data_IF_320194607174
#
_entry.id   IF_320194607174
#
_cell.length_a   1.000
_cell.length_b   1.000
_cell.length_c   1.000
_cell.angle_alpha   90.00
_cell.angle_beta   90.00
_cell.angle_gamma   90.00
#
_symmetry.space_group_name_H-M   'P 1'
#
loop_
_entity.id
_entity.type
_entity.pdbx_description
1 polymer ?
#
# COMPACT_ATOMS: atom_id res chain seq x y z
N UNK A 1 -38.57 52.07 -12.58
CA UNK A 1 -37.19 51.66 -12.90
C UNK A 1 -36.91 51.25 -11.35
N UNK A 2 -36.84 49.71 -11.96
CA UNK A 2 -36.56 48.46 -10.08
C UNK A 2 -35.06 48.93 -9.74
N UNK A 3 -34.96 49.14 -8.84
CA UNK A 3 -34.13 49.75 -7.89
C UNK A 3 -32.84 48.56 -8.04
N UNK A 4 -31.79 49.22 -8.32
CA UNK A 4 -30.49 47.89 -8.24
C UNK A 4 -30.16 47.33 -7.01
N UNK A 5 -30.76 47.73 -5.83
CA UNK A 5 -30.35 46.86 -4.36
C UNK A 5 -31.49 45.63 -4.37
N UNK A 6 -32.66 45.90 -5.13
CA UNK A 6 -33.73 45.11 -5.11
C UNK A 6 -33.67 43.72 -6.03
N UNK A 7 -32.62 44.08 -7.31
CA UNK A 7 -31.48 42.66 -8.11
C UNK A 7 -31.18 42.38 -7.54
N UNK A 8 -30.05 42.95 -6.55
CA UNK A 8 -28.84 42.26 -5.94
C UNK A 8 -29.45 41.87 -4.50
N UNK A 9 -30.98 41.86 -4.58
CA UNK A 9 -31.56 41.42 -2.82
C UNK A 9 -31.78 39.72 -3.17
N UNK A 10 -32.11 39.77 -4.78
CA UNK A 10 -32.92 38.37 -5.25
C UNK A 10 -31.98 37.61 -5.64
N UNK A 11 -30.98 38.22 -6.52
CA UNK A 11 -30.11 37.14 -7.05
C UNK A 11 -28.84 37.05 -6.10
N UNK A 12 -28.48 37.88 -5.21
CA UNK A 12 -27.83 37.57 -4.05
C UNK A 12 -27.37 35.75 -3.42
N UNK A 13 -28.53 36.05 -2.93
CA UNK A 13 -28.92 34.22 -2.19
C UNK A 13 -28.94 33.31 -3.05
N UNK A 14 -29.42 33.23 -4.04
CA UNK A 14 -28.96 32.39 -5.54
C UNK A 14 -27.11 32.13 -5.48
N UNK A 15 -26.76 33.00 -5.93
CA UNK A 15 -25.21 32.98 -6.56
C UNK A 15 -24.74 32.60 -4.63
N UNK A 16 -24.58 33.38 -3.34
CA UNK A 16 -23.99 33.11 -2.74
C UNK A 16 -24.13 31.03 -2.15
N UNK A 17 -25.42 30.93 -1.97
CA UNK A 17 -25.80 29.54 -2.06
C UNK A 17 -24.86 28.95 -2.72
N UNK A 18 -25.09 29.05 -4.13
CA UNK A 18 -24.45 28.13 -5.72
C UNK A 18 -22.35 28.45 -5.45
N UNK A 19 -22.20 29.34 -4.71
CA UNK A 19 -21.08 29.11 -4.43
C UNK A 19 -20.62 28.22 -2.88
N UNK A 20 -21.47 28.65 -2.76
CA UNK A 20 -21.31 27.44 -0.81
C UNK A 20 -21.25 26.23 -1.01
N UNK A 21 -22.33 25.81 -2.21
CA UNK A 21 -22.51 24.52 -2.33
C UNK A 21 -21.22 23.99 -3.49
N UNK A 22 -20.85 25.17 -4.61
CA UNK A 22 -19.63 24.39 -5.11
C UNK A 22 -17.80 24.23 -4.09
N UNK A 23 -18.19 24.79 -3.07
CA UNK A 23 -17.15 24.92 -1.79
C UNK A 23 -17.15 23.46 -1.27
N UNK A 24 -18.33 23.49 -0.72
CA UNK A 24 -18.75 21.98 -0.12
C UNK A 24 -18.74 20.79 -0.90
N UNK A 25 -19.35 20.51 -2.27
CA UNK A 25 -18.79 19.58 -3.00
C UNK A 25 -17.24 19.29 -3.23
N UNK A 26 -16.41 20.44 -3.56
CA UNK A 26 -14.90 19.79 -3.61
C UNK A 26 -14.61 19.73 -2.04
N UNK A 27 -14.90 19.82 -1.27
CA UNK A 27 -14.20 19.13 0.32
C UNK A 27 -14.79 17.61 0.38
N UNK A 28 -16.15 17.67 -0.36
CA UNK A 28 -16.64 16.31 -0.17
C UNK A 28 -16.07 14.79 -0.73
N UNK A 29 -15.38 15.27 -1.82
CA UNK A 29 -14.52 15.41 -3.11
C UNK A 29 -13.25 14.59 -2.30
N UNK A 30 -12.71 15.64 -1.99
CA UNK A 30 -11.53 15.81 -0.99
C UNK A 30 -11.49 14.72 0.16
N UNK A 31 -12.49 14.54 0.80
CA UNK A 31 -12.75 13.50 1.71
C UNK A 31 -12.98 11.80 1.09
N UNK A 32 -13.75 11.84 -0.05
CA UNK A 32 -13.73 10.63 -0.64
C UNK A 32 -12.14 10.05 -1.35
N UNK A 33 -11.21 10.78 -1.35
CA UNK A 33 -10.35 10.28 -2.81
C UNK A 33 -9.25 10.14 -1.38
N UNK A 34 -9.31 11.03 -0.03
CA UNK A 34 -8.47 10.56 1.32
C UNK A 34 -8.76 9.32 1.78
N UNK A 35 -9.74 8.86 1.58
CA UNK A 35 -10.67 7.75 2.32
C UNK A 35 -10.21 6.62 1.15
N UNK A 36 -10.42 6.98 -0.10
CA UNK A 36 -9.78 5.58 -0.54
C UNK A 36 -8.14 5.49 -0.34
N UNK A 37 -7.05 6.40 -0.49
CA UNK A 37 -5.95 6.24 -0.52
C UNK A 37 -5.93 5.86 0.69
N UNK A 38 -6.24 5.72 1.66
CA UNK A 38 -6.13 5.20 3.13
C UNK A 38 -6.36 3.55 2.81
N UNK A 39 -7.36 3.50 2.77
CA UNK A 39 -8.05 1.94 2.06
C UNK A 39 -6.58 0.83 1.48
N UNK A 40 -6.54 1.78 0.45
CA UNK A 40 -5.15 1.52 -0.71
C UNK A 40 -3.97 0.79 0.34
N UNK A 41 -3.89 2.44 1.36
CA UNK A 41 -2.43 2.05 1.97
C UNK A 41 -2.57 0.80 3.03
N UNK A 42 -3.83 0.40 3.73
CA UNK A 42 -4.11 -0.53 4.53
C UNK A 42 -3.99 -2.29 3.54
N UNK A 43 -4.37 -2.28 2.29
CA UNK A 43 -4.19 -3.45 1.75
C UNK A 43 -2.52 -3.44 1.31
N UNK A 44 -2.13 -2.46 1.20
CA UNK A 44 -0.34 -2.23 0.66
C UNK A 44 0.29 -2.75 2.25
N UNK A 45 -0.15 -2.85 3.06
CA UNK A 45 0.18 -2.65 4.59
C UNK A 45 0.51 -4.33 4.82
N UNK A 46 -0.80 -4.74 5.11
CA UNK A 46 -1.27 -6.42 5.07
C UNK A 46 -0.74 -6.86 3.99
N UNK A 47 -0.45 -6.69 2.32
CA UNK A 47 0.39 -7.33 1.35
C UNK A 47 1.69 -7.44 2.10
N UNK A 48 2.60 -6.28 2.38
CA UNK A 48 3.54 -6.15 2.80
C UNK A 48 4.39 -7.23 3.64
N UNK A 49 2.88 -7.37 5.01
CA UNK A 49 3.14 -8.33 6.09
C UNK A 49 3.18 -9.63 5.79
N UNK A 50 2.56 -9.95 4.31
CA UNK A 50 1.98 -11.22 3.83
C UNK A 50 3.32 -11.49 3.55
N UNK A 51 4.26 -11.06 2.70
CA UNK A 51 5.42 -11.08 1.22
C UNK A 51 6.23 -11.43 2.67
N UNK A 52 6.07 -10.89 3.59
CA UNK A 52 7.70 -11.23 4.77
C UNK A 52 7.32 -12.49 5.56
N UNK A 53 5.85 -12.52 5.90
CA UNK A 53 5.42 -14.46 6.05
C UNK A 53 6.14 -14.74 5.55
N UNK A 54 5.70 -15.00 3.99
CA UNK A 54 6.07 -16.08 3.12
C UNK A 54 7.01 -16.34 2.79
N UNK A 55 8.06 -15.55 3.01
CA UNK A 55 9.28 -15.44 2.53
C UNK A 55 9.81 -15.98 4.06
N UNK A 56 9.72 -16.01 5.18
CA UNK A 56 10.08 -16.36 6.52
C UNK A 56 9.98 -18.08 6.28
N UNK A 57 8.53 -18.34 6.09
CA UNK A 57 7.91 -19.37 5.37
C UNK A 57 9.08 -20.29 4.44
N UNK A 58 9.30 -19.91 3.59
CA UNK A 58 10.43 -20.03 2.92
C UNK A 58 11.66 -20.42 3.14
N UNK A 59 11.85 -19.61 4.11
CA UNK A 59 13.47 -20.06 4.46
C UNK A 59 12.91 -21.18 6.07
N UNK A 60 12.41 -21.17 6.47
CA UNK A 60 12.13 -22.13 7.25
C UNK A 60 11.66 -23.85 7.01
N UNK A 61 11.10 -23.46 5.39
CA UNK A 61 10.96 -25.04 4.58
C UNK A 61 12.26 -25.74 3.78
N UNK A 62 13.28 -24.52 3.77
CA UNK A 62 14.80 -24.96 3.55
C UNK A 62 15.53 -25.56 5.03
N UNK A 63 15.10 -25.13 6.47
CA UNK A 63 15.97 -25.31 6.91
C UNK A 63 14.73 -26.96 7.40
N UNK A 64 13.87 -27.39 7.72
CA UNK A 64 13.47 -28.14 7.82
C UNK A 64 14.05 -29.37 6.42
N UNK A 65 13.92 -28.84 5.23
CA UNK A 65 14.45 -30.28 4.28
C UNK A 65 15.49 -30.29 4.78
N UNK A 66 17.00 -29.16 5.53
CA UNK A 66 18.11 -29.72 5.63
C UNK A 66 18.56 -30.50 6.87
N UNK A 67 17.34 -29.84 7.65
CA UNK A 67 17.44 -31.07 9.16
C UNK A 67 17.12 -32.23 8.14
N UNK A 68 16.10 -32.94 7.47
CA UNK A 68 15.43 -34.01 7.27
C UNK A 68 16.74 -34.96 6.25
N UNK A 69 17.33 -34.14 5.63
CA UNK A 69 18.59 -34.55 4.53
C UNK A 69 19.14 -35.19 5.09
N UNK A 70 20.13 -33.99 6.57
CA UNK A 70 20.93 -34.55 7.35
C UNK A 70 20.46 -35.76 8.46
N UNK A 71 19.46 -36.00 8.87
CA UNK A 71 18.59 -36.88 9.69
C UNK A 71 18.61 -38.37 9.09
N UNK A 72 18.73 -38.14 7.81
CA UNK A 72 18.25 -39.74 6.83
C UNK A 72 19.08 -40.07 5.89
N UNK A 73 20.62 -39.38 6.32
CA UNK A 73 21.84 -38.94 5.90
C UNK A 73 21.82 -38.87 3.77
N UNK A 74 21.39 -38.16 3.65
CA UNK A 74 20.76 -38.17 2.34
C UNK A 74 21.67 -36.50 2.16
N UNK A 75 22.33 -36.52 0.92
CA UNK A 75 22.83 -35.09 0.70
C UNK A 75 21.85 -33.41 0.73
N UNK A 76 21.88 -32.57 1.31
CA UNK A 76 20.83 -31.80 0.92
C UNK A 76 21.10 -30.90 -0.08
N UNK A 77 20.21 -30.19 -1.18
CA UNK A 77 19.81 -29.49 -2.18
C UNK A 77 20.56 -28.56 -1.96
N UNK A 78 21.83 -28.21 -2.02
CA UNK A 78 22.76 -27.32 -2.41
C UNK A 78 22.53 -26.14 -3.87
N UNK A 79 21.28 -26.66 -4.69
CA UNK A 79 20.91 -25.98 -5.19
C UNK A 79 20.04 -24.81 -5.30
N UNK A 80 19.42 -25.33 -4.29
CA UNK A 80 17.77 -24.55 -3.67
C UNK A 80 18.56 -23.97 -2.87
N UNK A 81 19.56 -24.05 -1.70
CA UNK A 81 19.86 -23.27 -0.76
C UNK A 81 20.56 -22.41 -1.32
N UNK A 82 21.76 -22.29 -2.30
CA UNK A 82 22.37 -21.33 -2.76
C UNK A 82 21.60 -20.17 -3.69
N UNK A 83 20.34 -20.92 -4.09
CA UNK A 83 19.20 -19.84 -4.89
C UNK A 83 18.48 -19.10 -3.95
N UNK A 84 18.25 -19.69 -2.48
CA UNK A 84 17.52 -18.91 -1.32
C UNK A 84 18.09 -18.07 -0.63
N UNK A 85 19.56 -18.44 -0.57
CA UNK A 85 20.30 -17.15 0.22
C UNK A 85 20.47 -15.88 -1.07
N UNK A 86 20.96 -16.54 -2.36
CA UNK A 86 20.79 -15.46 -3.52
C UNK A 86 19.27 -14.88 -3.38
N UNK A 87 18.69 -15.12 -2.74
CA UNK A 87 16.91 -14.32 -2.79
C UNK A 87 17.35 -13.24 -2.03
N UNK A 88 18.04 -11.91 -2.20
CA UNK A 88 17.84 -10.98 -2.67
C UNK A 88 16.90 -10.58 -1.13
N UNK A 89 17.48 -9.86 -0.35
CA UNK A 89 16.25 -9.35 0.34
C UNK A 89 16.71 -8.06 -0.10
N UNK A 90 15.47 -7.66 -0.75
CA UNK A 90 15.84 -5.48 -0.35
C UNK A 90 16.71 -5.24 -2.17
N UNK A 91 16.67 -5.99 -2.95
CA UNK A 91 16.90 -5.13 -4.30
C UNK A 91 18.00 -5.21 -4.37
N UNK A 92 19.43 -5.57 -3.34
CA UNK A 92 20.42 -5.27 -3.46
C UNK A 92 21.15 -6.24 -2.72
N UNK A 93 22.19 -6.61 -3.61
CA UNK A 93 23.59 -7.63 -3.35
C UNK A 93 24.46 -7.09 -1.66
N UNK A 94 24.10 -7.62 -0.92
CA UNK A 94 25.03 -7.06 0.24
C UNK A 94 26.39 -6.73 -0.06
N UNK A 95 27.11 -6.05 -0.57
CA UNK A 95 28.05 -5.57 -0.87
C UNK A 95 28.83 -6.15 0.49
N UNK A 96 29.00 -6.21 1.61
CA UNK A 96 29.42 -6.17 2.39
C UNK A 96 30.03 -8.05 2.85
N UNK A 97 29.71 -8.96 1.82
CA UNK A 97 30.27 -10.11 1.24
C UNK A 97 31.32 -9.95 -0.16
N UNK A 98 32.25 -9.63 0.10
CA UNK A 98 33.70 -9.76 0.02
C UNK A 98 34.11 -10.60 1.12
#
# INVERSE_FOLDING_TARGET
MTDPFVLIAELGLPIASGLTMGYFIFLVMGQLMNGLVSEIKTIQGISKMLITRASIMNNDMIRIDTSVSSALNISPDLHRIARAENFVEDGKIDARRD
#
